data_IF_682145308888
#
_entry.id   IF_682145308888
#
_cell.length_a   1.000
_cell.length_b   1.000
_cell.length_c   1.000
_cell.angle_alpha   90.00
_cell.angle_beta   90.00
_cell.angle_gamma   90.00
#
_symmetry.space_group_name_H-M   'P 1'
#
loop_
_entity.id
_entity.type
_entity.pdbx_description
1 polymer ?
#
# COMPACT_ATOMS: atom_id res chain seq x y z
N UNK A 1 -37.98 51.50 3.39
CA UNK A 1 -38.27 50.91 2.52
C UNK A 1 -37.02 50.04 1.48
N UNK A 2 -36.87 50.47 0.55
CA UNK A 2 -35.96 50.52 -0.84
C UNK A 2 -35.18 50.34 0.18
N UNK A 3 -34.22 51.59 0.41
CA UNK A 3 -32.90 51.54 0.96
C UNK A 3 -32.31 50.35 1.87
N UNK A 4 -33.33 49.60 2.94
CA UNK A 4 -32.84 48.32 3.78
C UNK A 4 -32.90 47.31 2.93
N UNK A 5 -33.90 47.15 1.77
CA UNK A 5 -33.85 46.10 1.03
C UNK A 5 -32.20 46.12 0.03
N UNK A 6 -31.89 47.15 -0.93
CA UNK A 6 -30.93 47.61 -1.08
C UNK A 6 -29.58 46.74 -0.02
N UNK A 7 -29.80 47.67 0.76
CA UNK A 7 -28.45 47.10 1.66
C UNK A 7 -28.54 45.64 1.58
N UNK A 8 -29.17 45.31 2.11
CA UNK A 8 -29.62 43.61 2.22
C UNK A 8 -28.79 43.03 1.12
N UNK A 9 -29.49 43.29 -0.35
CA UNK A 9 -28.66 42.67 -1.44
C UNK A 9 -27.13 42.89 -1.34
N UNK A 10 -26.77 44.29 -1.16
CA UNK A 10 -25.49 44.73 -1.28
C UNK A 10 -24.54 43.44 -0.13
N UNK A 11 -24.72 43.72 0.92
CA UNK A 11 -24.28 42.69 2.18
C UNK A 11 -24.58 40.94 1.61
N UNK A 12 -25.80 40.49 0.87
CA UNK A 12 -25.66 39.41 0.23
C UNK A 12 -24.46 39.01 -0.65
N UNK A 13 -24.78 39.98 -1.71
CA UNK A 13 -23.62 39.67 -2.49
C UNK A 13 -22.41 39.44 -2.30
N UNK A 14 -21.93 40.63 -1.66
CA UNK A 14 -20.73 40.51 -1.37
C UNK A 14 -20.23 39.41 -0.42
N UNK A 15 -21.63 38.78 0.79
CA UNK A 15 -21.55 37.72 1.52
C UNK A 15 -21.22 36.16 0.52
N UNK A 16 -21.84 36.22 -0.53
CA UNK A 16 -21.59 35.12 -2.15
C UNK A 16 -20.65 35.35 -2.33
N UNK A 17 -20.08 36.69 -2.69
CA UNK A 17 -18.48 36.29 -3.36
C UNK A 17 -17.29 35.99 -2.36
N UNK A 18 -17.27 36.46 -1.10
CA UNK A 18 -16.14 36.11 -0.24
C UNK A 18 -16.11 34.46 -0.16
N UNK A 19 -17.45 34.25 0.14
CA UNK A 19 -17.90 32.59 0.40
C UNK A 19 -17.56 31.97 -0.60
N UNK A 20 -17.54 32.14 -1.85
CA UNK A 20 -17.40 32.03 -3.44
C UNK A 20 -15.56 31.69 -3.53
N UNK A 21 -15.07 32.64 -3.29
CA UNK A 21 -13.48 32.88 -3.32
C UNK A 21 -12.86 31.93 -2.34
N UNK A 22 -13.52 32.09 -0.74
CA UNK A 22 -12.99 30.73 -0.21
C UNK A 22 -13.06 29.64 -0.59
N UNK A 23 -13.94 29.25 -1.23
CA UNK A 23 -14.27 27.96 -1.40
C UNK A 23 -13.49 27.50 -2.82
N UNK A 24 -13.23 28.62 -3.59
CA UNK A 24 -12.47 28.39 -4.99
C UNK A 24 -10.95 28.00 -4.24
N UNK A 25 -10.25 28.64 -3.48
CA UNK A 25 -9.36 28.55 -3.00
C UNK A 25 -8.90 27.10 -2.44
N UNK A 26 -10.51 27.12 -1.57
CA UNK A 26 -9.91 25.27 -1.04
C UNK A 26 -10.08 24.22 -1.38
N UNK A 27 -10.81 24.70 -3.16
CA UNK A 27 -10.77 23.39 -4.44
C UNK A 27 -9.59 23.40 -4.85
N UNK A 28 -8.55 24.47 -4.83
CA UNK A 28 -7.72 24.08 -5.49
C UNK A 28 -6.11 23.58 -4.19
N UNK A 29 -6.57 24.10 -3.00
CA UNK A 29 -5.89 23.13 -2.14
C UNK A 29 -6.04 21.69 -2.14
N UNK A 30 -7.31 20.79 -2.65
CA UNK A 30 -7.79 20.14 -2.24
C UNK A 30 -7.68 19.08 -3.98
N UNK A 31 -7.16 19.97 -5.47
CA UNK A 31 -6.96 19.42 -6.46
C UNK A 31 -5.34 19.13 -6.35
N UNK A 32 -4.58 20.01 -5.19
CA UNK A 32 -3.35 19.97 -4.95
C UNK A 32 -2.59 18.46 -4.37
N UNK A 33 -3.61 18.76 -3.06
CA UNK A 33 -3.62 17.51 -1.84
C UNK A 33 -3.71 15.68 -3.08
N UNK A 34 -4.25 15.82 -3.59
CA UNK A 34 -4.89 14.84 -4.67
C UNK A 34 -4.06 14.53 -5.54
N UNK A 35 -3.32 15.20 -6.08
CA UNK A 35 -1.76 15.24 -6.76
C UNK A 35 -0.72 15.01 -5.71
N UNK A 36 -0.33 15.37 -5.10
CA UNK A 36 0.37 15.08 -3.91
C UNK A 36 0.06 13.54 -3.26
N UNK A 37 -1.04 12.98 -3.08
CA UNK A 37 -1.49 11.85 -2.92
C UNK A 37 -1.17 10.57 -3.79
N UNK A 38 -1.63 11.07 -5.14
CA UNK A 38 -1.52 10.10 -6.36
C UNK A 38 0.12 9.47 -6.34
N UNK A 39 0.59 10.90 -6.16
CA UNK A 39 2.17 10.41 -6.34
C UNK A 39 2.63 9.45 -4.89
N UNK A 40 2.18 9.75 -4.06
CA UNK A 40 2.84 8.53 -2.77
C UNK A 40 2.09 7.54 -2.85
N UNK A 41 0.79 7.19 -3.77
CA UNK A 41 -0.04 6.29 -4.10
C UNK A 41 1.47 5.36 -5.41
N UNK A 42 1.84 6.29 -5.88
CA UNK A 42 2.43 5.05 -6.43
C UNK A 42 3.59 5.02 -6.68
N UNK A 43 4.43 5.60 -5.16
CA UNK A 43 5.38 4.85 -4.92
C UNK A 43 5.28 4.15 -3.82
N UNK A 44 3.90 4.04 -3.35
CA UNK A 44 3.52 2.47 -2.00
C UNK A 44 3.39 1.26 -3.16
N UNK A 45 3.12 1.72 -4.16
CA UNK A 45 2.76 0.61 -5.43
C UNK A 45 4.07 0.03 -5.51
N UNK A 46 5.09 1.15 -5.96
CA UNK A 46 6.38 0.59 -6.69
C UNK A 46 7.50 -0.70 -5.43
N UNK A 47 7.25 -0.01 -3.97
CA UNK A 47 7.43 -0.54 -2.86
C UNK A 47 6.77 -1.72 -2.59
N UNK A 48 5.51 -1.72 -2.75
CA UNK A 48 4.48 -3.38 -2.95
C UNK A 48 5.29 -4.52 -3.50
N UNK A 49 5.19 -4.23 -4.62
CA UNK A 49 6.39 -4.74 -5.80
C UNK A 49 7.53 -5.67 -5.56
N UNK A 50 8.46 -4.55 -5.11
CA UNK A 50 9.70 -4.75 -4.33
C UNK A 50 9.70 -5.53 -3.30
N UNK A 51 8.40 -5.33 -2.28
CA UNK A 51 8.49 -6.71 -1.47
C UNK A 51 8.18 -7.87 -2.12
N UNK A 52 7.23 -8.00 -3.01
CA UNK A 52 7.29 -9.36 -3.82
C UNK A 52 7.87 -9.74 -4.69
N UNK A 53 8.85 -9.16 -4.92
CA UNK A 53 10.07 -9.57 -6.01
C UNK A 53 11.20 -9.94 -4.79
N UNK A 54 11.54 -9.42 -3.57
CA UNK A 54 12.20 -9.90 -2.97
C UNK A 54 11.46 -11.16 -1.86
N UNK A 55 10.24 -11.12 -1.65
CA UNK A 55 9.84 -12.48 -0.98
C UNK A 55 9.99 -13.67 -1.82
N UNK A 56 10.04 -13.64 -3.39
CA UNK A 56 10.63 -14.20 -4.46
C UNK A 56 11.56 -14.99 -4.15
N UNK A 57 12.57 -14.28 -4.33
CA UNK A 57 14.17 -14.23 -4.34
C UNK A 57 14.20 -15.23 -3.15
N UNK A 58 13.71 -14.41 -1.89
CA UNK A 58 14.19 -15.36 -0.71
C UNK A 58 13.77 -16.38 -0.80
N UNK A 59 12.17 -16.74 -1.39
CA UNK A 59 12.02 -18.41 -1.73
C UNK A 59 12.47 -19.38 -2.59
N UNK A 60 13.29 -18.71 -3.32
CA UNK A 60 14.31 -19.60 -4.12
C UNK A 60 15.77 -19.91 -3.83
N UNK A 61 16.15 -18.87 -2.35
CA UNK A 61 17.01 -19.15 -1.64
C UNK A 61 16.44 -20.40 -0.88
N UNK A 62 15.92 -20.19 -0.03
CA UNK A 62 15.14 -20.92 1.08
C UNK A 62 14.58 -22.67 -0.22
N UNK A 63 14.68 -22.72 -1.13
CA UNK A 63 14.55 -24.19 -2.12
C UNK A 63 15.93 -24.77 -2.17
N UNK A 64 17.12 -23.79 -1.77
CA UNK A 64 18.47 -24.21 -2.26
C UNK A 64 18.66 -24.90 -0.92
N UNK A 65 18.50 -24.00 0.51
CA UNK A 65 18.36 -24.58 1.63
C UNK A 65 17.68 -25.84 1.99
N UNK A 66 17.04 -26.22 1.40
CA UNK A 66 15.43 -27.24 1.87
C UNK A 66 16.61 -28.32 0.71
N UNK A 67 16.94 -28.34 -0.26
CA UNK A 67 17.82 -29.05 -1.07
C UNK A 67 19.21 -29.69 -0.15
N UNK A 68 19.95 -28.64 0.11
CA UNK A 68 20.94 -28.88 1.10
C UNK A 68 20.37 -29.72 2.36
N UNK A 69 19.20 -29.58 3.12
CA UNK A 69 18.88 -29.89 4.19
C UNK A 69 18.21 -31.68 3.82
N UNK A 70 18.14 -31.94 2.44
CA UNK A 70 17.81 -33.27 1.81
C UNK A 70 18.92 -33.91 1.80
N UNK A 71 19.96 -33.32 1.22
CA UNK A 71 21.22 -33.88 1.16
C UNK A 71 22.08 -34.17 2.08
N UNK A 72 22.32 -33.60 3.30
CA UNK A 72 23.01 -33.54 4.59
C UNK A 72 21.97 -34.83 5.30
N UNK A 73 20.58 -34.87 4.89
CA UNK A 73 19.89 -36.67 6.19
C UNK A 73 20.55 -37.21 4.90
N UNK A 74 20.41 -37.34 3.57
CA UNK A 74 20.76 -38.81 2.53
C UNK A 74 22.43 -39.28 3.07
N UNK A 75 23.16 -37.85 3.35
CA UNK A 75 24.57 -38.18 4.13
C UNK A 75 24.48 -38.64 5.52
N UNK A 76 24.19 -37.89 6.17
CA UNK A 76 24.09 -38.95 7.42
C UNK A 76 23.25 -40.13 7.48
N UNK A 77 22.45 -40.33 6.82
CA UNK A 77 21.62 -41.54 6.58
C UNK A 77 23.11 -43.12 5.71
N UNK A 78 23.61 -42.29 5.07
CA UNK A 78 24.77 -43.25 4.35
C UNK A 78 26.04 -43.37 5.62
N UNK A 79 26.27 -42.43 6.28
CA UNK A 79 27.27 -42.41 7.70
C UNK A 79 26.49 -43.38 8.75
N UNK A 80 25.21 -43.57 9.01
CA UNK A 80 24.56 -44.41 9.57
C UNK A 80 24.35 -45.80 9.43
N UNK A 81 24.59 -45.94 8.11
CA UNK A 81 24.77 -47.06 7.45
C UNK A 81 26.51 -47.66 7.74
N UNK A 82 27.51 -46.95 7.20
CA UNK A 82 28.25 -47.18 7.22
C UNK A 82 28.78 -47.56 8.99
N UNK A 83 28.58 -47.08 9.21
CA UNK A 83 28.98 -46.70 11.14
C UNK A 83 28.55 -47.85 11.84
N UNK A 84 27.14 -48.36 11.10
CA UNK A 84 26.43 -49.83 11.77
C UNK A 84 27.02 -51.20 10.99
N UNK A 85 27.99 -51.05 9.82
CA UNK A 85 28.55 -52.02 9.43
C UNK A 85 30.22 -52.00 10.03
N UNK A 86 30.46 -51.06 10.29
CA UNK A 86 31.71 -50.95 11.15
C UNK A 86 31.84 -51.82 12.57
N UNK A 87 30.69 -51.72 13.02
CA UNK A 87 30.55 -52.91 14.25
C UNK A 87 30.55 -51.97 15.28
N UNK A 88 31.41 -51.98 16.85
CA UNK A 88 31.53 -51.97 17.78
C UNK A 88 32.77 -50.34 17.49
N UNK A 89 33.37 -50.74 16.38
CA UNK A 89 34.29 -49.53 15.68
C UNK A 89 33.14 -48.08 15.15
N UNK A 90 32.27 -48.16 15.20
CA UNK A 90 31.28 -47.56 14.17
C UNK A 90 30.63 -46.40 15.31
N UNK A 91 30.58 -46.85 16.78
CA UNK A 91 29.27 -46.62 17.75
C UNK A 91 29.32 -45.07 17.62
N UNK A 92 30.10 -44.46 18.15
CA UNK A 92 30.85 -42.97 17.98
C UNK A 92 30.31 -42.43 16.46
N UNK A 93 30.86 -42.73 15.49
CA UNK A 93 30.06 -42.03 14.43
C UNK A 93 28.62 -42.45 13.62
N UNK A 94 27.93 -43.68 14.75
CA UNK A 94 26.75 -43.42 14.75
C UNK A 94 25.57 -42.45 15.08
N UNK A 95 26.40 -42.12 16.38
CA UNK A 95 25.70 -40.78 17.07
C UNK A 95 26.04 -39.53 16.30
N UNK A 96 27.18 -39.22 16.12
CA UNK A 96 27.71 -38.15 14.90
C UNK A 96 26.60 -37.91 13.71
N UNK A 97 25.96 -39.60 13.04
CA UNK A 97 25.13 -39.58 11.75
C UNK A 97 23.78 -39.13 11.67
N UNK A 98 23.06 -39.65 13.42
CA UNK A 98 22.40 -39.49 13.65
C UNK A 98 21.48 -38.17 14.36
N UNK A 99 22.61 -37.41 14.54
CA UNK A 99 22.76 -36.17 14.84
C UNK A 99 22.32 -34.82 13.76
N UNK A 100 23.40 -35.41 12.77
CA UNK A 100 23.16 -35.09 10.94
C UNK A 100 22.17 -35.19 10.73
N UNK A 101 21.23 -36.24 10.85
CA UNK A 101 20.11 -36.67 9.88
C UNK A 101 18.74 -35.34 11.34
N UNK A 102 19.51 -35.77 12.25
CA UNK A 102 18.10 -34.61 12.70
C UNK A 102 18.22 -32.93 13.07
N UNK A 103 19.49 -32.60 12.60
CA UNK A 103 19.91 -31.27 12.45
C UNK A 103 19.33 -30.78 10.92
N UNK A 104 19.19 -31.96 9.91
CA UNK A 104 18.66 -31.64 8.62
C UNK A 104 17.25 -32.47 8.77
N UNK A 105 16.36 -32.56 9.03
CA UNK A 105 15.00 -32.51 9.25
C UNK A 105 14.32 -31.35 10.13
N UNK A 106 15.09 -31.14 11.12
CA UNK A 106 15.24 -29.40 11.81
C UNK A 106 14.82 -28.23 11.16
N UNK A 107 16.13 -28.53 10.08
CA UNK A 107 16.58 -27.29 9.28
C UNK A 107 15.08 -27.38 7.78
N UNK A 108 15.04 -28.81 7.49
CA UNK A 108 13.62 -28.25 6.39
C UNK A 108 12.22 -28.18 6.66
N UNK A 109 11.75 -28.63 7.91
CA UNK A 109 10.93 -28.05 9.22
C UNK A 109 10.90 -26.52 9.07
N UNK A 110 12.02 -25.61 8.94
CA UNK A 110 12.26 -24.83 9.36
C UNK A 110 12.12 -23.71 8.46
N UNK A 111 12.46 -24.22 7.20
CA UNK A 111 12.46 -23.67 5.80
C UNK A 111 11.01 -23.91 4.94
N UNK A 112 10.28 -24.60 5.35
CA UNK A 112 8.73 -24.72 5.05
C UNK A 112 7.90 -23.57 5.96
N UNK A 113 8.08 -23.56 7.16
CA UNK A 113 8.02 -22.63 7.99
C UNK A 113 8.15 -21.01 7.75
N UNK A 114 9.70 -21.11 7.41
CA UNK A 114 9.40 -19.83 6.35
C UNK A 114 8.90 -19.27 5.20
N UNK A 115 8.34 -20.50 4.15
CA UNK A 115 7.85 -20.03 3.02
C UNK A 115 6.27 -20.27 3.50
N UNK A 116 5.97 -20.46 4.51
CA UNK A 116 4.07 -20.41 5.15
C UNK A 116 4.27 -18.73 4.61
N UNK A 117 5.40 -18.24 5.97
CA UNK A 117 5.19 -16.67 6.12
C UNK A 117 5.70 -15.72 5.55
N UNK A 118 6.45 -16.06 3.91
CA UNK A 118 6.45 -15.50 2.98
C UNK A 118 5.44 -15.49 2.07
N UNK A 119 4.57 -16.40 2.06
CA UNK A 119 3.54 -16.53 1.56
C UNK A 119 2.20 -15.64 1.88
N UNK A 120 2.42 -15.82 3.30
CA UNK A 120 1.21 -14.57 3.31
C UNK A 120 1.77 -12.98 3.49
N UNK A 121 2.84 -12.73 3.79
CA UNK A 121 3.77 -11.75 3.44
C UNK A 121 3.25 -11.36 1.83
N UNK A 122 3.05 -12.24 1.05
CA UNK A 122 3.16 -11.68 -0.19
C UNK A 122 1.81 -11.58 -0.22
N UNK A 123 1.18 -12.40 0.23
CA UNK A 123 -0.87 -12.37 0.36
C UNK A 123 -1.06 -10.68 1.04
N UNK A 124 -0.61 -10.71 1.67
CA UNK A 124 -1.10 -9.20 2.52
C UNK A 124 -0.62 -7.78 1.84
N UNK A 125 0.60 -8.31 1.32
CA UNK A 125 1.23 -7.45 0.40
C UNK A 125 0.31 -7.31 -1.33
N UNK A 126 -0.33 -8.12 -1.58
CA UNK A 126 -1.31 -8.29 -2.78
C UNK A 126 -2.76 -7.22 -2.10
N UNK A 127 -2.95 -7.53 -0.90
CA UNK A 127 -4.10 -6.72 -0.62
C UNK A 127 -3.72 -5.74 -0.56
N UNK A 128 -2.42 -4.81 -0.28
CA UNK A 128 -1.98 -3.47 0.49
C UNK A 128 -2.29 -2.94 -1.43
N UNK A 129 -1.49 -3.54 -2.08
CA UNK A 129 -1.40 -3.01 -3.42
C UNK A 129 -2.79 -2.87 -3.83
N UNK A 130 -3.94 -3.61 -3.76
CA UNK A 130 -5.63 -3.89 -3.74
C UNK A 130 -5.79 -2.70 -3.61
N UNK A 131 -5.56 -2.25 -2.51
CA UNK A 131 -6.63 -1.10 -1.41
C UNK A 131 -5.67 0.21 -2.08
N UNK A 132 -4.27 0.31 -2.29
CA UNK A 132 -4.04 1.29 -3.26
C UNK A 132 -4.88 1.91 -4.06
N UNK A 133 -4.59 0.24 -5.10
CA UNK A 133 -5.42 1.30 -6.36
C UNK A 133 -6.74 1.33 -6.24
N UNK A 134 -7.51 1.11 -4.99
CA UNK A 134 -9.14 2.01 -5.33
C UNK A 134 -8.54 3.34 -4.80
N UNK A 135 -7.52 3.20 -3.74
CA UNK A 135 -7.10 4.79 -3.02
C UNK A 135 -7.00 5.53 -4.36
N UNK A 136 -6.49 5.56 -5.35
CA UNK A 136 -6.24 5.57 -6.75
C UNK A 136 -7.56 6.12 -7.52
N UNK A 137 -7.95 5.49 -7.43
CA UNK A 137 -9.82 5.83 -7.89
C UNK A 137 -10.28 6.73 -7.28
N UNK A 138 -10.55 6.59 -5.89
CA UNK A 138 -10.98 7.75 -5.10
C UNK A 138 -10.46 9.13 -5.19
N UNK A 139 -8.87 9.02 -5.69
CA UNK A 139 -8.06 10.38 -5.62
C UNK A 139 -8.59 11.20 -6.90
N UNK A 140 -8.89 9.94 -8.04
CA UNK A 140 -9.26 11.19 -9.51
C UNK A 140 -10.72 11.04 -9.33
N UNK A 141 -11.65 10.77 -8.60
CA UNK A 141 -13.20 11.16 -8.37
C UNK A 141 -13.16 12.45 -7.55
N UNK A 142 -12.01 12.63 -6.24
CA UNK A 142 -11.54 13.47 -5.43
C UNK A 142 -11.59 14.99 -6.81
N UNK A 143 -10.42 15.10 -7.57
CA UNK A 143 -10.04 15.72 -8.60
C UNK A 143 -11.22 16.38 -9.21
N UNK A 144 -12.20 15.51 -10.11
CA UNK A 144 -12.91 15.83 -10.68
C UNK A 144 -14.58 16.75 -10.01
N UNK A 145 -14.45 16.23 -8.92
CA UNK A 145 -15.78 17.02 -7.84
C UNK A 145 -15.51 18.12 -7.82
N UNK A 146 -13.89 18.44 -7.64
CA UNK A 146 -13.47 19.71 -6.86
C UNK A 146 -13.40 20.22 -8.13
N UNK A 147 -13.08 19.88 -9.68
CA UNK A 147 -13.19 20.89 -10.49
C UNK A 147 -14.76 21.00 -11.09
N UNK A 148 -15.39 20.55 -10.71
CA UNK A 148 -16.80 20.29 -11.04
C UNK A 148 -17.41 21.42 -9.52
N UNK A 149 -17.14 21.34 -8.15
CA UNK A 149 -17.23 22.47 -7.43
C UNK A 149 -16.94 23.78 -7.58
N UNK A 150 -15.56 24.02 -8.49
CA UNK A 150 -15.16 24.70 -8.86
C UNK A 150 -15.79 25.94 -9.92
N UNK A 151 -16.24 25.20 -10.83
CA UNK A 151 -16.82 25.69 -12.02
C UNK A 151 -18.12 26.25 -11.38
N UNK A 152 -18.88 25.51 -10.48
CA UNK A 152 -20.19 26.22 -9.94
C UNK A 152 -19.81 27.49 -8.65
N UNK A 153 -18.90 27.55 -8.78
CA UNK A 153 -18.23 28.35 -7.44
C UNK A 153 -18.29 29.89 -8.87
N UNK A 154 -17.67 29.48 -9.78
CA UNK A 154 -17.63 30.68 -11.02
C UNK A 154 -18.55 31.44 -11.21
N UNK A 155 -19.98 30.11 -11.24
CA UNK A 155 -21.50 30.70 -11.76
C UNK A 155 -22.01 31.43 -10.21
N UNK A 156 -21.92 30.80 -9.45
CA UNK A 156 -22.40 32.17 -8.29
C UNK A 156 -21.74 33.10 -7.87
N UNK A 157 -20.48 33.27 -8.40
CA UNK A 157 -19.81 34.47 -8.67
C UNK A 157 -20.29 35.49 -9.32
N UNK A 158 -20.62 34.92 -10.34
CA UNK A 158 -21.60 35.99 -11.58
C UNK A 158 -22.93 35.94 -10.99
N UNK A 159 -23.70 35.43 -10.36
CA UNK A 159 -24.63 35.68 -9.95
C UNK A 159 -24.92 36.18 -8.88
N UNK A 160 -23.80 36.42 -8.21
CA UNK A 160 -23.32 37.58 -7.11
C UNK A 160 -23.02 38.66 -7.43
N UNK A 161 -22.57 39.12 -8.60
CA UNK A 161 -22.45 40.16 -9.57
C UNK A 161 -23.88 40.86 -10.19
N UNK A 162 -24.74 39.93 -10.64
CA UNK A 162 -26.58 40.48 -10.59
C UNK A 162 -26.73 40.83 -9.93
N UNK A 163 -26.80 40.18 -8.99
CA UNK A 163 -27.62 40.56 -7.38
C UNK A 163 -27.09 41.89 -6.86
N UNK A 164 -25.73 42.47 -7.02
CA UNK A 164 -25.23 43.51 -6.57
C UNK A 164 -25.66 44.55 -7.55
N UNK A 165 -25.30 44.17 -8.83
CA UNK A 165 -26.02 45.00 -9.90
C UNK A 165 -27.83 45.88 -9.72
N UNK A 166 -28.70 44.55 -9.42
CA UNK A 166 -30.10 45.09 -9.02
C UNK A 166 -30.25 45.86 -7.92
N UNK A 167 -29.09 45.31 -7.05
CA UNK A 167 -29.34 46.61 -5.24
C UNK A 167 -28.75 48.00 -5.95
N UNK A 168 -27.99 48.09 -6.89
CA UNK A 168 -27.39 49.45 -7.40
C UNK A 168 -28.17 49.94 -7.98
N UNK A 169 -29.25 49.45 -8.27
CA UNK A 169 -30.52 50.21 -9.41
C UNK A 169 -31.81 50.54 -8.49
N UNK A 170 -32.00 50.15 -7.28
CA UNK A 170 -32.53 50.30 -6.45
C UNK A 170 -32.70 51.30 -5.24
#
# INVERSE_FOLDING_TARGET
MTLEIQNKLHESSQLISEGTEKTTAMMEEIASTAKILSSHIGYLKEKGNRVIEETHKTGEILNFVSAVGRNSNLLGLNASIEAARAGEHGKGFAVVAQEIRKMADESTLAVENIKNTLNTIRQETDEIISAIDKALILGEQQLRASDEVAHDMEELTHSAYEVEKIADQL
#
